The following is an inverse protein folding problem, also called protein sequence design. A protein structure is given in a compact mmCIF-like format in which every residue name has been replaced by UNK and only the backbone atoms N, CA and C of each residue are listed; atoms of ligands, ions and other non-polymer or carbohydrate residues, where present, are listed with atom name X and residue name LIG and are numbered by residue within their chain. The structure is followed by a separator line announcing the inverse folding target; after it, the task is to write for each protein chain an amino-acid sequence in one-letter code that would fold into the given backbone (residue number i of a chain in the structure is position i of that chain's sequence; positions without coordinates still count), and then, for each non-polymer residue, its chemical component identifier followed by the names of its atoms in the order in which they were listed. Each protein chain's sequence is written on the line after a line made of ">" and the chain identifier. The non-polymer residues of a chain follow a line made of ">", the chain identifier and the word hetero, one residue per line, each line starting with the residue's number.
data_IF_823900838126
#
_entry.id   IF_823900838126
#
_cell.length_a   1.000
_cell.length_b   1.000
_cell.length_c   1.000
_cell.angle_alpha   90.00
_cell.angle_beta   90.00
_cell.angle_gamma   90.00
#
_symmetry.space_group_name_H-M   'P 1'
#
loop_
_entity.id
_entity.type
_entity.pdbx_description
1 polymer ?
#
# COMPACT_ATOMS: atom_id res chain seq x y z
N UNK A 1 23.55 -2.53 -5.69
CA UNK A 1 22.69 -1.47 -5.17
C UNK A 1 21.57 -1.91 -4.65
N UNK A 2 21.18 -2.41 -3.33
CA UNK A 2 20.01 -3.28 -3.33
C UNK A 2 18.74 -2.13 -3.43
N UNK A 3 17.98 -2.91 -4.11
CA UNK A 3 16.82 -2.64 -3.98
C UNK A 3 15.77 -2.04 -2.79
N UNK A 4 15.32 -1.05 -2.53
CA UNK A 4 14.70 -0.78 -1.19
C UNK A 4 13.52 0.38 -1.74
N UNK A 5 12.60 0.04 -2.69
CA UNK A 5 11.62 0.55 -2.42
C UNK A 5 11.25 0.78 -1.17
N UNK A 6 11.21 1.91 -0.52
CA UNK A 6 11.05 1.87 0.74
C UNK A 6 9.49 1.62 1.29
N UNK A 7 9.23 0.76 1.51
CA UNK A 7 8.20 0.02 2.40
C UNK A 7 8.78 0.72 3.11
N UNK A 8 8.16 1.71 4.25
CA UNK A 8 8.47 1.75 5.15
C UNK A 8 7.70 0.85 6.42
N UNK A 9 9.21 -0.06 6.80
CA UNK A 9 8.71 -1.72 7.23
C UNK A 9 7.77 -1.29 8.58
N UNK A 10 7.82 -0.18 9.11
CA UNK A 10 6.84 0.26 10.07
C UNK A 10 5.60 0.61 9.84
N UNK A 11 4.81 1.02 8.77
CA UNK A 11 3.91 0.94 8.21
C UNK A 11 3.18 -0.02 8.26
N UNK A 12 1.51 0.09 8.90
CA UNK A 12 1.21 -1.29 9.24
C UNK A 12 0.61 -1.81 7.27
N UNK A 13 0.43 -2.84 7.71
CA UNK A 13 -0.32 -3.87 6.83
C UNK A 13 -1.51 -4.88 6.95
N UNK A 14 -2.52 -4.82 6.32
CA UNK A 14 -3.32 -5.75 6.38
C UNK A 14 -3.70 -6.37 5.42
N UNK A 15 -4.55 -7.65 5.78
CA UNK A 15 -5.41 -8.58 4.89
C UNK A 15 -6.71 -8.67 5.12
N UNK A 16 -7.66 -8.17 3.21
CA UNK A 16 -8.69 -8.42 3.45
C UNK A 16 -8.88 -9.48 2.04
N UNK A 17 -10.10 -9.88 2.50
CA UNK A 17 -10.88 -10.97 1.52
C UNK A 17 -11.75 -10.21 0.90
N UNK A 18 -11.93 -10.34 -0.12
CA UNK A 18 -12.58 -9.74 -1.45
C UNK A 18 -13.84 -9.56 -1.38
N UNK A 19 -14.58 -10.46 -0.84
CA UNK A 19 -15.89 -10.57 -0.05
C UNK A 19 -16.28 -9.84 0.88
N UNK A 20 -15.16 -9.21 1.75
CA UNK A 20 -15.30 -8.33 2.67
C UNK A 20 -15.39 -6.59 1.94
N UNK A 21 -14.85 -6.50 1.04
CA UNK A 21 -15.04 -5.44 0.44
C UNK A 21 -16.80 -5.06 0.03
N UNK A 22 -17.64 -4.84 0.75
CA UNK A 22 -18.76 -4.91 -0.01
C UNK A 22 -19.57 -3.31 0.04
N UNK A 23 -18.72 -2.17 0.05
CA UNK A 23 -18.91 -0.88 -0.63
C UNK A 23 -17.38 0.10 0.04
N UNK A 24 -17.42 1.06 -0.95
CA UNK A 24 -16.53 1.75 -1.06
C UNK A 24 -15.69 2.76 -0.11
N UNK A 25 -17.10 2.86 1.53
CA UNK A 25 -17.01 3.50 2.88
C UNK A 25 -15.88 2.02 3.56
N UNK A 26 -16.40 0.91 3.66
CA UNK A 26 -15.33 -0.43 4.18
C UNK A 26 -14.22 -0.19 3.56
N UNK A 27 -13.65 -0.04 2.40
CA UNK A 27 -12.47 0.05 1.77
C UNK A 27 -11.59 1.49 1.97
N UNK A 28 -12.89 2.15 2.31
CA UNK A 28 -11.58 3.69 3.26
C UNK A 28 -11.26 3.55 4.49
N UNK A 29 -12.26 2.77 5.32
CA UNK A 29 -12.05 2.59 6.84
C UNK A 29 -11.29 1.58 6.59
N UNK A 30 -10.70 0.36 5.49
CA UNK A 30 -9.86 -0.59 5.91
C UNK A 30 -7.82 0.32 5.72
N UNK A 31 -8.04 1.00 4.36
CA UNK A 31 -7.21 1.48 3.96
C UNK A 31 -6.77 3.09 5.03
N UNK A 32 -7.65 3.29 5.61
CA UNK A 32 -6.86 4.56 6.62
C UNK A 32 -6.30 5.04 7.59
N UNK A 33 -5.44 3.81 7.74
CA UNK A 33 -4.31 3.28 8.92
C UNK A 33 -3.54 2.46 8.77
N UNK A 34 -3.50 2.00 7.14
CA UNK A 34 -2.36 0.77 6.95
C UNK A 34 -2.94 0.65 5.34
N UNK A 35 -2.02 -0.18 4.91
CA UNK A 35 -1.78 -0.83 3.42
C UNK A 35 -2.43 -2.06 3.67
N UNK A 36 -3.64 -2.44 2.30
CA UNK A 36 -3.82 -3.62 2.12
C UNK A 36 -3.95 -4.36 1.08
N UNK A 37 -3.54 -5.62 1.64
CA UNK A 37 -3.70 -6.82 0.60
C UNK A 37 -5.09 -7.49 0.43
N UNK A 38 -5.43 -7.30 -0.61
CA UNK A 38 -6.95 -7.73 -1.30
C UNK A 38 -6.63 -9.11 -1.61
N UNK A 39 -7.38 -10.08 -1.05
CA UNK A 39 -7.41 -11.25 -1.31
C UNK A 39 -8.21 -12.09 -1.82
N UNK A 40 -8.62 -13.16 -3.05
CA UNK A 40 -9.46 -14.04 -3.30
C UNK A 40 -8.49 -15.63 -3.62
N UNK A 41 -9.14 -16.57 -2.28
CA UNK A 41 -8.85 -17.90 -2.78
C UNK A 41 -7.39 -18.11 -1.93
N UNK A 42 -6.87 -17.32 -1.38
CA UNK A 42 -5.62 -17.12 -0.63
C UNK A 42 -4.47 -16.48 -1.67
N UNK A 43 -5.11 -16.18 -3.11
CA UNK A 43 -4.10 -15.14 -3.78
C UNK A 43 -4.41 -13.64 -3.83
N UNK A 44 -3.18 -12.57 -3.90
CA UNK A 44 -3.28 -11.48 -3.76
C UNK A 44 -3.87 -11.16 -5.21
N UNK A 45 -5.06 -10.48 -5.41
CA UNK A 45 -5.13 -9.57 -6.53
C UNK A 45 -5.07 -8.14 -6.65
N UNK A 46 -5.66 -7.54 -5.49
CA UNK A 46 -5.14 -5.83 -5.62
C UNK A 46 -4.46 -5.92 -4.26
N UNK A 47 -4.00 -4.05 -4.40
CA UNK A 47 -3.16 -3.55 -3.13
C UNK A 47 -3.87 -2.38 -3.26
N UNK A 48 -4.55 -2.15 -1.95
CA UNK A 48 -4.77 -0.72 -1.77
C UNK A 48 -3.75 0.27 -0.55
N UNK A 49 -3.28 0.83 -0.91
CA UNK A 49 -1.99 1.63 -0.36
C UNK A 49 -3.39 2.93 0.42
N UNK A 50 -2.39 3.31 1.69
CA UNK A 50 -2.69 4.38 2.14
C UNK A 50 -2.99 5.54 1.57
N UNK A 51 -3.91 6.91 1.54
CA UNK A 51 -2.84 7.72 0.55
C UNK A 51 -1.22 8.62 1.37
N UNK A 52 -2.06 8.66 2.49
CA UNK A 52 -0.75 9.48 2.73
C UNK A 52 0.65 8.60 2.83
N UNK A 53 0.52 7.26 2.82
CA UNK A 53 1.70 6.44 2.76
C UNK A 53 1.85 6.43 1.40
N UNK A 54 1.18 6.25 0.24
CA UNK A 54 1.56 6.52 -1.27
C UNK A 54 2.03 8.05 -1.44
N UNK A 55 2.07 9.33 -0.99
CA UNK A 55 2.90 10.44 -1.08
C UNK A 55 3.85 10.16 -0.61
N UNK A 56 4.60 9.74 0.60
CA UNK A 56 5.90 9.25 1.26
C UNK A 56 6.44 8.23 0.15
N UNK A 57 6.01 7.51 -0.14
CA UNK A 57 6.55 6.59 -1.28
C UNK A 57 6.55 7.53 -2.74
N UNK A 58 5.98 7.78 -2.71
CA UNK A 58 6.05 8.85 -4.44
C UNK A 58 7.75 9.65 -4.03
N UNK A 59 7.49 10.85 -2.75
CA UNK A 59 8.13 11.58 -2.84
C UNK A 59 9.37 11.00 -2.66
N UNK A 60 10.27 9.65 -2.03
CA UNK A 60 10.65 9.04 -1.65
C UNK A 60 11.46 8.71 -3.47
N UNK A 61 10.63 8.18 -3.84
CA UNK A 61 11.09 7.80 -5.01
C UNK A 61 11.77 8.63 -6.29
N UNK A 62 11.08 9.97 -5.98
CA UNK A 62 11.49 10.90 -6.79
C UNK A 62 12.59 11.20 -6.30
N UNK A 63 13.30 11.73 -5.28
CA UNK A 63 14.56 11.84 -4.17
C UNK A 63 15.97 10.84 -5.08
N UNK A 64 14.96 9.29 -4.89
CA UNK A 64 15.73 8.63 -5.18
C UNK A 64 16.44 8.92 -6.96
N UNK A 65 15.69 8.94 -7.59
CA UNK A 65 16.03 9.01 -9.15
C UNK A 65 16.12 10.93 -9.35
N UNK A 66 16.43 11.59 -8.86
CA UNK A 66 17.16 12.40 -8.89
C UNK A 66 18.54 12.41 -8.19
N UNK A 67 18.74 11.94 -7.38
CA UNK A 67 20.11 11.06 -6.94
C UNK A 67 21.25 10.33 -7.91
N UNK A 68 20.37 9.96 -8.67
CA UNK A 68 20.85 9.01 -9.80
C UNK A 68 21.31 9.23 -11.16
N UNK A 69 20.48 10.61 -11.66
CA UNK A 69 20.99 11.29 -12.40
C UNK A 69 21.79 12.39 -12.30
#
# INVERSE_FOLDING_TARGET
>A
MNNRVIKDPTFPMRHAQVTELKNTAKIAELAKDADVLITRNGETIAYLVNPEHYEVLISAWNELRVKES
#
